data_IF_414818464636
#
_entry.id   IF_414818464636
#
_cell.length_a   1.000
_cell.length_b   1.000
_cell.length_c   1.000
_cell.angle_alpha   90.00
_cell.angle_beta   90.00
_cell.angle_gamma   90.00
#
_symmetry.space_group_name_H-M   'P 1'
#
loop_
_entity.id
_entity.type
_entity.pdbx_description
1 polymer ?
#
# COMPACT_ATOMS: atom_id res chain seq x y z
N UNK A 1 27.72 -35.23 -29.58
CA UNK A 1 26.37 -33.82 -29.41
C UNK A 1 26.09 -34.39 -28.25
N UNK A 2 26.28 -33.43 -27.07
CA UNK A 2 26.21 -33.37 -25.79
C UNK A 2 24.85 -32.28 -25.66
N UNK A 3 23.41 -33.42 -25.14
CA UNK A 3 21.97 -32.05 -25.22
C UNK A 3 22.29 -31.83 -23.96
N UNK A 4 22.57 -30.38 -23.77
CA UNK A 4 22.95 -29.57 -22.49
C UNK A 4 20.90 -29.72 -22.20
N UNK A 5 20.43 -30.05 -21.47
CA UNK A 5 19.47 -30.22 -20.34
C UNK A 5 19.81 -28.69 -19.15
N UNK A 6 19.21 -27.57 -19.22
CA UNK A 6 19.18 -26.74 -18.68
C UNK A 6 18.15 -26.85 -17.54
N UNK A 7 18.58 -26.94 -16.09
CA UNK A 7 17.36 -27.12 -15.28
C UNK A 7 15.97 -26.17 -15.43
N UNK A 8 14.93 -26.32 -16.14
CA UNK A 8 13.53 -25.36 -16.02
C UNK A 8 13.39 -25.74 -14.65
N UNK A 9 13.49 -24.49 -13.58
CA UNK A 9 13.24 -23.71 -13.24
C UNK A 9 11.76 -24.33 -12.76
N UNK A 10 10.90 -25.40 -12.49
CA UNK A 10 9.68 -25.39 -12.30
C UNK A 10 9.10 -24.14 -10.97
N UNK A 11 8.54 -22.95 -11.72
CA UNK A 11 8.06 -22.17 -10.27
C UNK A 11 6.64 -23.31 -9.98
N UNK A 12 6.87 -23.62 -8.56
CA UNK A 12 5.83 -24.57 -8.09
C UNK A 12 4.09 -23.23 -7.53
N UNK A 13 3.05 -23.40 -7.78
CA UNK A 13 2.29 -22.92 -7.51
C UNK A 13 2.60 -21.94 -6.62
N UNK A 14 1.66 -20.80 -6.47
CA UNK A 14 2.42 -20.01 -5.17
C UNK A 14 1.11 -20.38 -4.11
N UNK A 15 1.01 -20.34 -3.43
CA UNK A 15 -0.52 -20.79 -2.55
C UNK A 15 -0.83 -18.93 -2.72
N UNK A 16 -2.42 -19.80 -1.91
CA UNK A 16 -3.58 -18.05 -1.74
C UNK A 16 -2.33 -16.97 -1.04
N UNK A 17 -1.89 -17.22 0.27
CA UNK A 17 -1.29 -16.30 0.93
C UNK A 17 -0.20 -15.87 0.63
N UNK A 18 0.58 -16.34 -0.37
CA UNK A 18 1.61 -15.72 -0.88
C UNK A 18 1.26 -15.04 -2.66
N UNK A 19 0.04 -15.23 -2.52
CA UNK A 19 -0.32 -14.13 -3.88
C UNK A 19 -1.03 -12.89 -3.23
N UNK A 20 -1.50 -12.87 -1.69
CA UNK A 20 -2.28 -11.79 -0.69
C UNK A 20 -1.04 -10.97 -0.60
N UNK A 21 0.10 -11.64 -0.25
CA UNK A 21 1.05 -10.76 0.46
C UNK A 21 1.91 -10.15 -0.84
N UNK A 22 2.23 -10.62 -1.94
CA UNK A 22 2.68 -10.18 -3.25
C UNK A 22 1.83 -9.26 -3.75
N UNK A 23 0.52 -9.35 -3.96
CA UNK A 23 -0.44 -8.50 -4.01
C UNK A 23 -0.42 -6.94 -3.39
N UNK A 24 -0.52 -7.49 -2.52
CA UNK A 24 -0.52 -6.34 -1.41
C UNK A 24 0.48 -5.40 -1.61
N UNK A 25 1.38 -5.90 -1.37
CA UNK A 25 3.01 -5.25 -1.80
C UNK A 25 2.99 -4.45 -3.00
N UNK A 26 2.51 -4.54 -4.08
CA UNK A 26 2.26 -4.41 -5.54
C UNK A 26 1.45 -3.40 -5.56
N UNK A 27 0.10 -3.27 -4.57
CA UNK A 27 -0.72 -2.80 -4.94
C UNK A 27 -0.48 -1.38 -3.82
N UNK A 28 0.12 -1.58 -2.82
CA UNK A 28 0.97 -0.32 -1.68
C UNK A 28 1.79 0.30 -2.12
N UNK A 29 2.93 -0.09 -3.25
CA UNK A 29 3.85 0.39 -3.89
C UNK A 29 3.24 1.17 -5.25
N UNK A 30 2.13 0.18 -5.78
CA UNK A 30 1.55 1.22 -7.01
C UNK A 30 0.57 2.57 -6.60
N UNK A 31 -0.35 2.18 -5.64
CA UNK A 31 -0.92 3.24 -4.89
C UNK A 31 -0.12 4.39 -4.25
N UNK A 32 1.07 4.21 -3.94
CA UNK A 32 1.75 5.53 -2.93
C UNK A 32 2.27 6.14 -4.03
N UNK A 33 2.69 5.33 -5.60
CA UNK A 33 3.45 6.36 -6.46
C UNK A 33 2.42 7.05 -7.08
N UNK A 34 1.11 6.25 -7.23
CA UNK A 34 0.14 7.16 -8.45
C UNK A 34 -0.65 8.61 -6.66
N UNK A 35 -0.36 8.35 -6.12
CA UNK A 35 -0.95 9.03 -4.88
C UNK A 35 0.78 10.62 -5.16
N UNK A 36 1.40 9.85 -4.92
CA UNK A 36 2.60 11.14 -5.25
C UNK A 36 2.61 11.51 -6.67
N UNK A 37 2.36 11.33 -7.47
CA UNK A 37 2.32 11.52 -9.03
C UNK A 37 1.29 12.64 -8.82
N UNK A 38 -0.14 12.49 -8.74
CA UNK A 38 -1.30 13.04 -8.45
C UNK A 38 -0.86 14.69 -7.36
N UNK A 39 -0.22 14.58 -6.14
CA UNK A 39 0.24 15.61 -5.31
C UNK A 39 1.04 16.33 -6.31
N UNK A 40 2.04 15.56 -7.17
CA UNK A 40 3.23 16.18 -7.79
C UNK A 40 2.52 17.33 -8.94
N UNK A 41 1.35 16.56 -9.62
CA UNK A 41 0.38 17.04 -10.56
C UNK A 41 -0.56 18.20 -10.44
N UNK A 42 -0.76 18.17 -8.62
CA UNK A 42 -2.05 19.44 -8.49
C UNK A 42 -1.22 20.97 -7.54
N UNK A 43 0.09 20.22 -7.49
CA UNK A 43 1.05 21.21 -6.97
C UNK A 43 2.42 21.87 -8.09
N UNK A 44 1.82 21.23 -9.67
CA UNK A 44 2.49 21.94 -10.70
C UNK A 44 1.69 22.27 -11.77
N UNK A 45 0.56 22.50 -11.16
CA UNK A 45 -0.54 23.23 -11.66
C UNK A 45 -0.72 24.72 -11.52
N UNK A 46 -1.10 25.66 -13.13
CA UNK A 46 -0.88 26.66 -12.77
C UNK A 46 -1.61 27.92 -11.67
N UNK A 47 -2.71 27.15 -11.52
CA UNK A 47 -3.30 27.80 -10.55
C UNK A 47 -3.39 27.17 -8.57
N UNK A 48 -2.34 26.09 -8.42
CA UNK A 48 -1.71 26.28 -7.44
C UNK A 48 -1.71 27.33 -6.86
N UNK A 49 -2.23 27.21 -5.38
CA UNK A 49 -1.91 28.77 -4.58
C UNK A 49 -1.46 27.85 -3.05
N UNK A 50 -0.32 28.04 -2.67
CA UNK A 50 0.11 27.23 -1.68
C UNK A 50 -0.49 27.39 -0.36
N UNK A 51 -0.25 29.15 -0.04
CA UNK A 51 -1.57 29.03 1.00
C UNK A 51 -3.02 28.19 1.33
N UNK A 52 -3.41 28.08 0.00
CA UNK A 52 -4.78 27.47 0.32
C UNK A 52 -5.32 26.29 -0.25
N UNK A 53 -4.11 25.68 -1.41
CA UNK A 53 -4.16 24.80 -1.59
C UNK A 53 -3.55 23.14 -1.00
N UNK A 54 -2.47 23.74 -0.15
CA UNK A 54 -1.99 23.13 0.76
C UNK A 54 -3.28 22.78 2.11
N UNK A 55 -4.15 23.67 2.89
CA UNK A 55 -5.20 23.45 3.55
C UNK A 55 -6.41 22.33 3.03
N UNK A 56 -6.14 22.47 1.55
CA UNK A 56 -7.08 21.54 0.80
C UNK A 56 -6.43 20.17 0.72
N UNK A 57 -5.10 20.00 0.64
CA UNK A 57 -4.26 18.94 0.50
C UNK A 57 -5.10 17.93 1.78
N UNK A 58 -4.46 18.86 3.36
CA UNK A 58 -4.20 18.19 3.91
C UNK A 58 -5.58 18.01 4.71
N UNK A 59 -6.84 18.51 4.41
CA UNK A 59 -8.00 18.33 4.52
C UNK A 59 -8.81 16.67 3.87
N UNK A 60 -8.66 16.61 2.95
CA UNK A 60 -8.31 15.58 1.90
C UNK A 60 -8.10 14.43 2.37
N UNK A 61 -6.36 14.45 2.95
CA UNK A 61 -5.94 13.41 3.81
C UNK A 61 -6.78 12.91 5.15
N UNK A 62 -7.45 14.06 5.27
CA UNK A 62 -7.43 13.62 7.04
C UNK A 62 -8.76 12.90 6.97
N UNK A 63 -9.94 13.44 5.27
CA UNK A 63 -11.03 12.86 5.11
C UNK A 63 -10.87 11.37 4.77
N UNK A 64 -9.65 11.06 4.19
CA UNK A 64 -9.46 9.31 4.63
C UNK A 64 -9.89 8.66 5.48
N UNK A 65 -9.38 9.06 6.64
CA UNK A 65 -9.83 8.70 7.88
C UNK A 65 -11.04 8.79 8.62
N UNK A 66 -12.09 9.51 7.64
CA UNK A 66 -13.07 9.16 8.27
C UNK A 66 -13.92 7.96 7.36
N UNK A 67 -13.56 7.25 6.04
CA UNK A 67 -13.96 6.03 5.52
C UNK A 67 -14.02 5.11 6.24
N UNK A 68 -13.12 4.88 7.62
CA UNK A 68 -13.12 3.37 8.49
C UNK A 68 -13.97 4.23 10.03
N UNK A 69 -14.38 2.81 9.67
CA UNK A 69 -15.40 2.63 11.17
C UNK A 69 -15.03 2.86 12.42
N UNK A 70 -15.37 3.13 13.44
CA UNK A 70 -14.70 3.21 14.83
C UNK A 70 -14.09 1.79 15.10
N UNK A 71 -14.85 0.90 14.53
CA UNK A 71 -14.79 -0.52 14.59
C UNK A 71 -13.12 -1.07 14.05
N UNK A 72 -13.30 -0.82 12.87
CA UNK A 72 -12.26 -0.55 11.72
C UNK A 72 -11.06 -0.42 12.32
N UNK A 73 -10.99 1.34 12.62
CA UNK A 73 -9.96 1.91 13.53
C UNK A 73 -9.53 1.08 14.64
N UNK A 74 -10.15 0.50 15.54
CA UNK A 74 -9.74 0.09 16.36
C UNK A 74 -8.69 -1.10 16.16
N UNK A 75 -9.78 -2.15 15.47
CA UNK A 75 -9.31 -3.26 14.82
C UNK A 75 -7.98 -3.36 14.18
N UNK A 76 -7.82 -2.37 13.62
CA UNK A 76 -6.23 -1.87 13.15
C UNK A 76 -5.42 -1.55 14.11
N UNK A 77 -5.55 -0.86 15.14
CA UNK A 77 -4.53 -0.31 16.43
C UNK A 77 -4.36 -1.97 16.89
N UNK A 78 -5.49 -2.40 17.38
CA UNK A 78 -5.73 -3.35 18.47
C UNK A 78 -4.69 -4.89 17.86
N UNK A 79 -4.33 -5.04 16.04
CA UNK A 79 -4.18 -6.21 15.72
C UNK A 79 -2.36 -6.30 15.87
N UNK A 80 -1.92 -5.03 15.58
CA UNK A 80 -0.93 -5.12 16.06
C UNK A 80 -0.11 -4.99 17.69
N UNK A 81 -0.94 -4.87 18.07
CA UNK A 81 -0.83 -5.51 19.85
C UNK A 81 -0.51 -7.11 20.31
N UNK A 82 -1.05 -7.73 19.16
CA UNK A 82 -1.32 -9.26 19.42
C UNK A 82 -0.37 -10.02 19.30
N UNK A 83 0.85 -9.30 18.43
CA UNK A 83 1.56 -10.80 17.25
C UNK A 83 3.05 -11.09 18.61
N UNK A 84 3.22 -9.92 19.97
CA UNK A 84 3.93 -10.84 21.15
C UNK A 84 3.92 -10.56 21.92
N UNK A 85 3.06 -11.93 22.40
CA UNK A 85 2.83 -12.23 23.77
C UNK A 85 2.04 -13.65 23.36
N UNK A 86 2.78 -14.60 22.41
CA UNK A 86 2.42 -16.07 22.83
C UNK A 86 4.39 -16.77 22.92
N UNK A 87 5.16 -16.44 24.22
CA UNK A 87 6.00 -17.42 24.20
C UNK A 87 6.14 -17.55 26.07
N UNK A 88 5.49 -18.75 25.99
CA UNK A 88 6.19 -19.84 27.49
C UNK A 88 4.95 -19.17 28.98
#
# INVERSE_FOLDING_TARGET
MASSSEPQQQQQPKTQKQIDAEFTSYYLQRATQEFGEALDAVRSADDFKPDSSIAVLISALQQGTEMFSEEDKRAMICSEGSAKSSTK
#
